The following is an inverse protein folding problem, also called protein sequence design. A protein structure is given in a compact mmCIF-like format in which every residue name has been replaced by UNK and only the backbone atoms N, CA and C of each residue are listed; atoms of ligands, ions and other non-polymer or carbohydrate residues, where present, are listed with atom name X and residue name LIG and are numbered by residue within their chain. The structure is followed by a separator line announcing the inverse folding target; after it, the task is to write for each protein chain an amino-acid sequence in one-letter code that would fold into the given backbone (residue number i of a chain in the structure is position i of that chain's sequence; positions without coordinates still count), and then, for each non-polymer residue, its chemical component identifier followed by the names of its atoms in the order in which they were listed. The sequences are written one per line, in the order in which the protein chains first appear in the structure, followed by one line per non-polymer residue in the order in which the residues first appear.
data_IF_198904115200
#
_entry.id   IF_198904115200
#
_cell.length_a   1.000
_cell.length_b   1.000
_cell.length_c   1.000
_cell.angle_alpha   90.00
_cell.angle_beta   90.00
_cell.angle_gamma   90.00
#
_symmetry.space_group_name_H-M   'P 1'
#
loop_
_entity.id
_entity.type
_entity.pdbx_description
1 polymer ?
#
# COMPACT_ATOMS: atom_id res chain seq x y z
N UNK A 1 17.63 36.14 79.46
CA UNK A 1 16.54 37.45 79.48
C UNK A 1 16.34 36.93 77.99
N UNK A 2 15.01 36.79 77.47
CA UNK A 2 14.01 36.97 75.97
C UNK A 2 15.00 36.71 74.85
N UNK A 3 14.91 35.70 73.88
CA UNK A 3 13.45 34.82 73.87
C UNK A 3 13.35 34.52 72.12
N UNK A 4 12.48 33.35 71.41
CA UNK A 4 11.95 32.50 71.84
C UNK A 4 11.24 32.12 70.27
N UNK A 5 11.39 30.94 70.06
CA UNK A 5 10.57 29.97 68.60
C UNK A 5 10.52 30.76 67.15
N UNK A 6 10.47 30.33 66.20
CA UNK A 6 10.34 29.05 65.60
C UNK A 6 10.61 29.16 63.95
N UNK A 7 10.12 27.91 63.03
CA UNK A 7 10.52 26.48 63.16
C UNK A 7 11.27 26.20 62.17
N UNK A 8 11.31 24.67 61.71
CA UNK A 8 11.20 23.83 60.55
C UNK A 8 10.24 23.52 59.30
N UNK A 9 10.80 22.97 58.36
CA UNK A 9 11.49 22.13 57.81
C UNK A 9 11.98 21.60 56.29
N UNK A 10 13.32 20.99 56.62
CA UNK A 10 13.48 19.88 55.16
C UNK A 10 12.60 20.07 53.89
N UNK A 11 13.76 20.25 52.85
CA UNK A 11 13.20 19.94 51.79
C UNK A 11 14.48 18.51 51.14
N UNK A 12 13.64 17.52 50.65
CA UNK A 12 14.35 16.20 50.37
C UNK A 12 15.09 16.40 48.45
N UNK A 13 16.02 16.69 48.09
CA UNK A 13 16.34 16.71 47.18
C UNK A 13 16.67 14.73 46.34
N UNK A 14 15.59 14.02 46.05
CA UNK A 14 16.52 12.70 45.26
C UNK A 14 16.38 12.56 43.86
N UNK A 15 17.28 12.45 43.37
CA UNK A 15 18.17 12.31 42.25
C UNK A 15 16.99 10.96 41.44
N UNK A 16 16.85 11.80 40.02
CA UNK A 16 16.13 10.67 39.17
C UNK A 16 17.49 10.04 38.19
N UNK A 17 17.89 9.10 38.48
CA UNK A 17 19.01 8.99 37.52
C UNK A 17 18.77 8.50 36.08
N UNK A 18 19.65 8.83 35.46
CA UNK A 18 19.31 8.83 33.58
C UNK A 18 19.59 7.60 32.95
N UNK A 19 19.01 6.70 33.55
CA UNK A 19 19.01 5.27 32.67
C UNK A 19 18.66 5.15 31.42
N UNK A 20 20.35 5.09 30.77
CA UNK A 20 20.42 4.48 29.36
C UNK A 20 19.84 3.49 29.19
N UNK A 21 18.26 3.34 28.61
CA UNK A 21 18.43 1.81 28.68
C UNK A 21 18.61 1.58 26.47
N UNK A 22 19.94 0.84 26.33
CA UNK A 22 20.34 0.47 25.44
C UNK A 22 19.06 -0.62 24.92
N UNK A 23 18.14 -0.40 23.98
CA UNK A 23 16.86 -0.93 23.41
C UNK A 23 17.33 -1.92 22.36
N UNK A 24 19.02 -2.81 22.40
CA UNK A 24 18.76 -3.61 21.10
C UNK A 24 17.64 -4.44 20.82
N UNK A 25 16.75 -4.19 20.73
CA UNK A 25 15.63 -4.86 19.85
C UNK A 25 15.06 -4.46 18.77
N UNK A 26 15.50 -4.92 17.53
CA UNK A 26 15.28 -4.96 15.91
C UNK A 26 13.98 -5.61 15.94
N UNK A 27 12.70 -5.78 16.47
CA UNK A 27 11.50 -5.81 15.08
C UNK A 27 11.84 -5.88 14.14
N UNK A 28 12.23 -6.17 13.00
CA UNK A 28 11.80 -6.20 12.03
C UNK A 28 10.88 -6.40 11.19
N UNK A 29 10.61 -5.81 10.21
CA UNK A 29 9.39 -6.27 9.62
C UNK A 29 8.98 -7.37 9.11
N UNK A 30 8.90 -8.12 9.72
CA UNK A 30 8.12 -9.75 9.52
C UNK A 30 7.22 -9.68 10.81
N UNK A 31 6.32 -9.23 10.95
CA UNK A 31 5.46 -9.21 11.72
C UNK A 31 4.13 -10.03 10.86
N UNK A 32 4.23 -11.06 9.81
CA UNK A 32 3.44 -12.07 9.44
C UNK A 32 4.57 -12.97 9.52
N UNK A 33 4.35 -14.44 10.33
CA UNK A 33 5.02 -15.25 10.57
C UNK A 33 5.95 -15.84 11.41
N UNK A 34 5.73 -15.83 13.11
CA UNK A 34 6.16 -16.67 13.69
C UNK A 34 5.55 -18.33 14.70
N UNK A 35 5.25 -19.21 14.41
CA UNK A 35 5.33 -19.99 15.57
C UNK A 35 4.33 -21.05 15.73
N UNK A 36 3.50 -21.17 14.59
CA UNK A 36 2.37 -22.44 15.10
C UNK A 36 3.15 -24.30 14.76
N UNK A 37 3.40 -24.82 15.22
CA UNK A 37 4.14 -26.76 15.00
C UNK A 37 2.58 -27.22 15.15
N UNK A 38 3.28 -28.09 13.50
CA UNK A 38 2.49 -29.33 12.84
C UNK A 38 1.38 -30.00 13.64
N UNK A 39 0.57 -30.09 13.07
CA UNK A 39 -0.84 -30.21 12.84
C UNK A 39 -1.97 -29.94 12.96
N UNK A 40 -2.12 -28.85 11.98
CA UNK A 40 -3.76 -28.28 11.83
C UNK A 40 -3.01 -27.73 10.31
N UNK A 41 -4.68 -27.61 9.74
CA UNK A 41 -4.45 -27.28 7.98
C UNK A 41 -4.33 -25.60 8.44
N UNK A 42 -3.69 -24.63 7.48
CA UNK A 42 -3.61 -23.92 7.27
C UNK A 42 -4.54 -22.78 6.83
N UNK A 43 -5.64 -21.89 7.79
CA UNK A 43 -6.40 -21.21 6.85
C UNK A 43 -5.44 -20.15 6.58
N UNK A 44 -6.15 -20.05 4.94
CA UNK A 44 -5.31 -18.78 4.28
C UNK A 44 -6.35 -17.40 4.55
N UNK A 45 -5.51 -16.57 5.59
CA UNK A 45 -6.23 -15.27 5.52
C UNK A 45 -5.66 -14.70 4.61
N UNK A 46 -6.35 -14.40 3.48
CA UNK A 46 -6.08 -13.81 2.36
C UNK A 46 -6.52 -11.95 2.65
N UNK A 47 -5.68 -11.21 3.06
CA UNK A 47 -6.22 -9.69 3.78
C UNK A 47 -5.45 -9.15 2.39
N UNK A 48 -6.90 -8.74 1.53
CA UNK A 48 -6.99 -7.83 0.62
C UNK A 48 -6.72 -6.01 0.63
N UNK A 49 -5.80 -5.88 -0.07
CA UNK A 49 -5.74 -4.46 0.31
C UNK A 49 -7.17 -3.25 0.76
N UNK A 50 -7.13 -3.22 1.88
CA UNK A 50 -7.98 -2.65 2.64
C UNK A 50 -9.36 -2.69 2.32
N UNK A 51 -9.76 -4.03 2.41
CA UNK A 51 -11.24 -4.52 2.39
C UNK A 51 -12.10 -5.92 2.96
N UNK A 52 -12.34 -5.66 3.64
CA UNK A 52 -12.97 -6.88 4.53
C UNK A 52 -14.24 -7.14 3.37
N UNK A 53 -14.40 -8.17 2.87
CA UNK A 53 -15.54 -9.19 1.98
C UNK A 53 -16.78 -9.25 3.23
N UNK A 54 -17.37 -8.81 3.51
CA UNK A 54 -18.84 -9.43 3.90
C UNK A 54 -19.57 -10.16 3.12
N UNK A 55 -19.64 -11.32 3.19
CA UNK A 55 -20.51 -12.41 2.64
C UNK A 55 -22.01 -12.29 3.63
N UNK A 56 -23.00 -12.46 2.11
CA UNK A 56 -24.34 -12.29 2.66
C UNK A 56 -24.55 -13.13 3.68
N UNK A 57 -25.03 -12.84 4.97
CA UNK A 57 -25.37 -13.38 6.39
C UNK A 57 -26.93 -14.23 6.07
N UNK A 58 -26.71 -15.67 6.30
CA UNK A 58 -27.23 -16.45 6.09
C UNK A 58 -28.39 -16.33 7.06
N UNK A 59 -29.72 -15.88 6.90
CA UNK A 59 -31.20 -15.76 7.13
C UNK A 59 -31.65 -17.06 7.39
N UNK A 60 -31.52 -17.92 8.53
CA UNK A 60 -32.19 -19.01 8.65
C UNK A 60 -33.51 -19.22 8.67
N UNK A 61 -34.17 -20.38 7.86
CA UNK A 61 -35.46 -20.61 7.94
C UNK A 61 -35.83 -21.85 8.42
N UNK A 62 -35.90 -21.97 9.71
CA UNK A 62 -36.22 -22.98 10.38
C UNK A 62 -37.49 -23.97 9.40
N UNK A 63 -37.35 -25.34 9.14
CA UNK A 63 -38.68 -26.10 8.66
C UNK A 63 -37.98 -27.28 9.13
N UNK A 64 -39.01 -27.87 10.00
CA UNK A 64 -38.80 -29.41 10.58
C UNK A 64 -38.75 -30.31 10.07
N UNK A 65 -38.10 -31.96 10.14
CA UNK A 65 -38.39 -33.04 10.77
C UNK A 65 -39.42 -33.63 9.33
N UNK A 66 -38.75 -34.89 8.12
CA UNK A 66 -39.34 -36.00 8.21
C UNK A 66 -38.32 -37.34 8.13
N UNK A 67 -38.61 -38.09 8.65
CA UNK A 67 -37.34 -39.22 9.10
C UNK A 67 -38.32 -40.22 8.20
N UNK A 68 -38.04 -40.51 6.77
CA UNK A 68 -38.24 -41.65 6.48
C UNK A 68 -36.64 -43.00 6.27
N UNK A 69 -37.11 -44.28 6.80
CA UNK A 69 -35.84 -45.09 6.60
C UNK A 69 -36.43 -46.03 5.58
N UNK A 70 -35.67 -46.52 4.85
CA UNK A 70 -35.43 -47.89 4.60
C UNK A 70 -33.80 -48.46 4.25
N UNK A 71 -34.15 -49.30 5.09
CA UNK A 71 -33.26 -50.69 4.98
C UNK A 71 -32.47 -51.37 3.74
N UNK A 72 -30.78 -51.54 3.59
CA UNK A 72 -30.79 -53.27 3.19
C UNK A 72 -31.05 -53.56 2.27
N UNK A 73 -30.14 -54.23 1.49
CA UNK A 73 -29.75 -55.42 1.04
C UNK A 73 -28.86 -54.86 -0.77
N UNK A 74 -27.14 -55.48 -0.73
CA UNK A 74 -26.92 -57.21 -0.36
C UNK A 74 -26.14 -57.52 -1.59
N UNK A 75 -25.35 -57.83 -1.67
CA UNK A 75 -24.27 -59.20 -2.19
C UNK A 75 -23.44 -58.58 -3.23
N UNK A 76 -22.12 -58.93 -3.10
CA UNK A 76 -20.46 -59.89 -3.84
C UNK A 76 -20.28 -59.89 -5.12
N UNK A 77 -19.32 -59.85 -5.12
CA UNK A 77 -18.64 -60.58 -5.92
C UNK A 77 -18.36 -60.26 -8.06
N UNK A 78 -17.12 -60.09 -8.24
CA UNK A 78 -16.87 -60.30 -9.96
C UNK A 78 -15.38 -59.38 -10.26
N UNK A 79 -14.76 -60.94 -10.78
CA UNK A 79 -13.64 -59.75 -10.74
C UNK A 79 -12.96 -60.10 -12.48
N UNK A 80 -11.94 -59.43 -12.94
CA UNK A 80 -11.27 -59.33 -13.82
C UNK A 80 -11.40 -59.17 -14.87
N UNK A 81 -11.67 -57.91 -15.53
CA UNK A 81 -10.03 -58.18 -16.93
C UNK A 81 -9.67 -56.84 -17.67
N UNK A 82 -7.92 -56.58 -18.02
CA UNK A 82 -7.75 -55.79 -18.47
C UNK A 82 -7.42 -56.11 -19.96
N UNK A 83 -7.79 -55.13 -20.85
CA UNK A 83 -6.95 -55.44 -22.37
C UNK A 83 -6.72 -54.17 -22.66
N UNK A 84 -5.44 -53.53 -22.86
CA UNK A 84 -5.32 -52.82 -24.03
C UNK A 84 -4.54 -53.86 -25.36
N UNK A 85 -4.38 -52.82 -26.39
CA UNK A 85 -5.22 -51.79 -26.65
C UNK A 85 -4.67 -51.63 -28.41
N UNK A 86 -5.85 -51.23 -29.11
CA UNK A 86 -6.16 -50.88 -30.49
C UNK A 86 -6.39 -49.62 -30.70
N UNK A 87 -5.55 -48.83 -31.76
CA UNK A 87 -5.56 -47.06 -32.15
C UNK A 87 -6.77 -47.48 -33.62
N UNK A 88 -7.72 -46.73 -33.43
CA UNK A 88 -8.59 -46.49 -34.89
C UNK A 88 -8.94 -44.66 -34.68
N UNK A 89 -8.14 -43.97 -35.39
CA UNK A 89 -8.52 -42.82 -36.70
C UNK A 89 -9.89 -42.11 -35.76
N UNK A 90 -9.43 -40.71 -35.51
CA UNK A 90 -10.12 -39.44 -35.66
C UNK A 90 -10.89 -39.41 -36.44
N UNK A 91 -12.61 -39.44 -35.93
CA UNK A 91 -13.55 -38.76 -36.47
C UNK A 91 -13.83 -38.04 -35.64
N UNK A 92 -14.09 -36.45 -35.68
CA UNK A 92 -14.39 -35.40 -34.80
C UNK A 92 -16.23 -35.48 -34.71
N UNK A 93 -16.69 -35.77 -33.86
CA UNK A 93 -18.02 -35.83 -33.23
C UNK A 93 -18.27 -34.41 -33.29
N UNK A 94 -19.14 -33.76 -34.84
CA UNK A 94 -19.47 -32.41 -34.52
C UNK A 94 -20.91 -32.66 -33.74
N UNK A 95 -21.09 -31.71 -32.42
CA UNK A 95 -22.13 -31.80 -31.75
C UNK A 95 -23.33 -31.23 -32.51
N UNK A 96 -24.41 -31.52 -31.73
CA UNK A 96 -25.80 -30.65 -32.77
C UNK A 96 -25.93 -29.48 -32.76
N UNK A 97 -26.51 -28.46 -33.44
CA UNK A 97 -27.32 -27.06 -32.69
C UNK A 97 -27.82 -27.22 -31.10
N UNK A 98 -28.48 -28.45 -31.40
CA UNK A 98 -29.42 -28.25 -29.86
C UNK A 98 -28.22 -28.83 -28.84
N UNK A 99 -27.48 -29.76 -28.83
CA UNK A 99 -26.46 -30.17 -27.59
C UNK A 99 -25.99 -28.75 -27.20
N UNK A 100 -25.18 -27.98 -28.08
CA UNK A 100 -24.82 -26.63 -27.93
C UNK A 100 -25.14 -25.55 -26.84
N UNK A 101 -26.65 -25.62 -26.50
CA UNK A 101 -27.27 -24.67 -26.12
C UNK A 101 -27.89 -25.00 -24.71
N UNK A 102 -27.70 -26.51 -24.09
CA UNK A 102 -28.38 -27.30 -23.12
C UNK A 102 -26.36 -27.09 -22.29
N UNK A 103 -25.51 -26.58 -22.70
CA UNK A 103 -24.68 -26.08 -21.95
C UNK A 103 -24.70 -24.35 -21.90
N UNK A 104 -25.89 -23.98 -22.29
CA UNK A 104 -25.68 -22.55 -21.99
C UNK A 104 -26.27 -22.09 -20.82
N UNK A 105 -27.25 -23.13 -19.53
CA UNK A 105 -27.46 -22.43 -18.66
C UNK A 105 -27.10 -23.28 -17.02
N UNK A 106 -26.62 -22.24 -16.46
CA UNK A 106 -26.86 -22.87 -14.98
C UNK A 106 -24.96 -22.83 -15.41
N UNK A 107 -24.00 -21.99 -15.12
CA UNK A 107 -23.82 -20.63 -14.32
C UNK A 107 -23.18 -19.32 -14.48
N UNK A 108 -24.40 -18.57 -14.74
CA UNK A 108 -24.11 -17.09 -14.60
C UNK A 108 -22.36 -16.35 -14.19
N UNK A 109 -20.94 -16.82 -14.65
CA UNK A 109 -20.08 -16.21 -14.45
C UNK A 109 -20.30 -14.61 -13.92
N UNK A 110 -19.97 -14.17 -12.48
CA UNK A 110 -20.48 -13.02 -11.82
C UNK A 110 -19.36 -12.33 -12.69
N UNK A 111 -20.15 -11.12 -13.68
CA UNK A 111 -19.69 -9.69 -13.91
C UNK A 111 -18.98 -9.09 -13.13
N UNK A 112 -17.65 -9.25 -13.69
CA UNK A 112 -16.26 -8.78 -12.71
C UNK A 112 -16.38 -7.33 -12.63
N UNK A 113 -16.99 -6.59 -11.91
CA UNK A 113 -16.91 -4.78 -12.17
C UNK A 113 -15.57 -4.54 -11.72
N UNK A 114 -14.80 -3.98 -12.32
CA UNK A 114 -13.29 -3.44 -12.13
C UNK A 114 -13.32 -1.80 -12.07
N UNK A 115 -12.59 -1.22 -11.62
CA UNK A 115 -12.57 0.40 -11.92
C UNK A 115 -11.87 0.90 -12.83
N UNK A 116 -11.37 2.50 -13.17
CA UNK A 116 -10.80 2.70 -14.40
C UNK A 116 -9.64 2.48 -14.29
N UNK A 117 -9.09 1.86 -13.52
CA UNK A 117 -7.51 1.24 -13.01
C UNK A 117 -7.68 -0.33 -13.15
N UNK A 118 -8.67 -0.99 -13.18
CA UNK A 118 -8.41 -1.97 -13.52
C UNK A 118 -8.71 -3.16 -11.97
N UNK A 119 -8.46 -2.42 -10.88
CA UNK A 119 -9.02 -3.07 -10.05
C UNK A 119 -10.53 -4.15 -9.76
N UNK A 120 -10.75 -4.96 -9.21
CA UNK A 120 -11.94 -5.59 -9.11
C UNK A 120 -12.23 -4.49 -7.54
N UNK A 121 -13.63 -4.22 -8.27
CA UNK A 121 -14.62 -3.68 -7.16
C UNK A 121 -16.07 -4.43 -7.14
N UNK A 122 -16.43 -3.67 -5.84
CA UNK A 122 -18.46 -4.44 -6.13
C UNK A 122 -19.22 -3.64 -7.21
N UNK A 123 -20.70 -4.13 -7.13
CA UNK A 123 -21.30 -3.04 -8.40
C UNK A 123 -21.22 -1.45 -7.32
N UNK A 124 -21.89 -1.20 -6.09
CA UNK A 124 -21.86 -0.21 -5.80
C UNK A 124 -20.81 0.75 -5.50
N UNK A 125 -19.51 0.09 -5.59
CA UNK A 125 -18.14 1.22 -5.43
C UNK A 125 -18.49 1.38 -7.39
N UNK A 126 -18.23 0.61 -8.05
CA UNK A 126 -18.56 1.09 -9.49
C UNK A 126 -19.48 1.96 -9.98
N UNK A 127 -20.84 1.68 -9.11
CA UNK A 127 -21.66 2.72 -9.38
C UNK A 127 -21.96 3.85 -8.71
N UNK A 128 -21.06 4.29 -7.78
CA UNK A 128 -20.24 5.24 -6.91
C UNK A 128 -19.44 6.01 -7.74
N UNK A 129 -17.82 5.19 -8.41
CA UNK A 129 -17.14 5.48 -8.87
C UNK A 129 -17.77 6.19 -10.63
N UNK A 130 -18.62 5.40 -10.93
CA UNK A 130 -19.39 6.19 -12.45
C UNK A 130 -20.53 7.91 -12.27
N UNK A 131 -20.57 7.99 -10.86
CA UNK A 131 -21.17 9.02 -10.76
C UNK A 131 -20.46 9.94 -10.27
N UNK A 132 -18.56 10.04 -9.18
CA UNK A 132 -18.02 10.54 -9.23
C UNK A 132 -17.67 11.37 -10.67
N UNK A 133 -17.36 10.22 -11.63
CA UNK A 133 -16.54 10.50 -13.00
C UNK A 133 -17.12 11.53 -13.88
N UNK A 134 -18.89 11.21 -13.60
CA UNK A 134 -19.65 12.21 -14.97
C UNK A 134 -19.90 13.72 -14.19
N UNK A 135 -19.88 13.49 -12.39
CA UNK A 135 -20.35 14.87 -11.79
C UNK A 135 -18.87 15.31 -11.85
N UNK A 136 -17.33 14.63 -11.34
CA UNK A 136 -16.38 15.39 -11.74
C UNK A 136 -15.76 15.49 -12.95
N UNK A 137 -16.42 15.07 -14.07
CA UNK A 137 -15.48 15.20 -15.38
C UNK A 137 -14.82 16.41 -15.02
N UNK A 138 -13.57 16.33 -15.86
CA UNK A 138 -12.66 17.25 -15.96
C UNK A 138 -12.82 18.56 -17.11
N UNK A 139 -13.06 19.55 -15.93
CA UNK A 139 -14.09 20.98 -17.38
C UNK A 139 -12.42 20.89 -18.14
N UNK A 140 -13.47 21.33 -19.76
CA UNK A 140 -12.09 21.46 -20.64
C UNK A 140 -11.10 22.47 -20.63
N UNK A 141 -11.59 23.79 -19.34
CA UNK A 141 -10.36 24.67 -18.84
C UNK A 141 -9.27 24.06 -17.74
N UNK A 142 -9.93 23.09 -16.90
CA UNK A 142 -8.87 22.16 -16.84
C UNK A 142 -8.10 21.29 -17.63
N UNK A 143 -8.11 20.78 -18.53
CA UNK A 143 -7.48 20.16 -18.79
C UNK A 143 -6.65 21.26 -20.02
N UNK A 144 -7.01 21.95 -20.75
CA UNK A 144 -6.68 23.19 -21.28
C UNK A 144 -5.53 24.05 -20.26
N UNK A 145 -5.81 24.27 -19.25
CA UNK A 145 -4.42 25.07 -18.07
C UNK A 145 -3.35 23.75 -18.35
N UNK A 146 -3.72 22.68 -17.92
CA UNK A 146 -2.79 21.40 -17.81
C UNK A 146 -1.92 21.10 -19.12
N UNK A 147 -2.42 21.26 -20.07
CA UNK A 147 -2.03 21.31 -21.92
C UNK A 147 -1.02 22.49 -21.98
N UNK A 148 -1.24 23.73 -21.47
CA UNK A 148 -0.37 25.03 -21.54
C UNK A 148 1.11 24.70 -20.42
N UNK A 149 0.57 24.14 -19.14
CA UNK A 149 1.59 23.82 -18.31
C UNK A 149 2.82 22.73 -18.78
N UNK A 150 2.15 21.43 -19.96
CA UNK A 150 2.68 20.96 -20.26
C UNK A 150 3.30 21.21 -21.52
N UNK A 151 3.10 21.91 -22.56
CA UNK A 151 3.65 22.93 -23.75
C UNK A 151 4.75 23.86 -23.00
N UNK A 152 4.92 24.16 -21.50
CA UNK A 152 5.99 25.22 -21.47
C UNK A 152 6.53 25.00 -20.58
N UNK A 153 6.82 23.80 -19.40
CA UNK A 153 7.65 23.37 -18.66
C UNK A 153 8.28 24.19 -17.51
N UNK A 154 9.51 24.13 -18.56
CA UNK A 154 10.64 25.20 -17.51
C UNK A 154 10.09 27.15 -17.27
N UNK A 155 9.19 26.88 -18.30
CA UNK A 155 8.50 28.53 -17.81
C UNK A 155 7.35 28.48 -16.77
N UNK A 156 6.75 27.39 -16.56
CA UNK A 156 5.78 27.74 -14.97
C UNK A 156 6.85 27.45 -13.76
N UNK A 157 6.37 28.44 -13.29
CA UNK A 157 6.85 28.90 -11.99
C UNK A 157 6.30 27.61 -11.15
N UNK A 158 7.16 26.95 -9.44
CA UNK A 158 7.25 25.81 -9.17
C UNK A 158 6.05 26.38 -8.43
N UNK A 159 5.49 27.12 -7.62
CA UNK A 159 3.91 27.45 -6.95
C UNK A 159 2.88 27.56 -7.63
N UNK A 160 3.15 27.91 -9.39
CA UNK A 160 1.70 27.15 -9.81
C UNK A 160 2.00 25.81 -10.37
N UNK A 161 3.43 25.00 -10.70
CA UNK A 161 2.72 23.79 -10.57
C UNK A 161 2.53 23.16 -9.47
N UNK A 162 2.75 23.32 -8.16
CA UNK A 162 2.47 22.78 -7.25
C UNK A 162 1.02 23.09 -6.69
N UNK A 163 0.49 24.49 -7.01
CA UNK A 163 -0.98 24.56 -6.68
C UNK A 163 -1.73 23.75 -7.92
N UNK A 164 -1.14 23.38 -9.05
CA UNK A 164 -2.19 22.49 -9.98
C UNK A 164 -2.42 20.90 -9.63
N UNK A 165 -0.77 20.22 -9.14
CA UNK A 165 -0.74 18.72 -8.65
C UNK A 165 -1.51 18.72 -7.39
N UNK A 166 -1.76 19.76 -6.54
CA UNK A 166 -2.60 19.33 -5.34
C UNK A 166 -4.16 19.69 -5.89
N UNK A 167 -4.56 20.51 -6.66
CA UNK A 167 -6.27 20.03 -7.48
C UNK A 167 -6.08 18.99 -8.27
N UNK A 168 -5.37 18.65 -8.85
CA UNK A 168 -4.79 17.16 -9.61
C UNK A 168 -4.52 17.11 -11.00
N UNK A 169 -3.88 16.24 -11.21
CA UNK A 169 -3.10 16.28 -12.68
C UNK A 169 -4.44 15.14 -13.10
N UNK A 170 -4.48 15.49 -14.40
CA UNK A 170 -5.76 14.23 -15.00
C UNK A 170 -5.10 12.99 -15.82
N UNK A 171 -5.93 12.00 -15.55
CA UNK A 171 -5.75 10.48 -15.84
C UNK A 171 -4.79 10.46 -17.15
N UNK A 172 -5.00 11.73 -18.50
CA UNK A 172 -4.61 11.47 -19.20
C UNK A 172 -3.05 11.67 -19.69
N UNK A 173 -2.76 12.83 -18.23
CA UNK A 173 -1.44 13.68 -18.69
C UNK A 173 -0.41 12.92 -17.20
N UNK A 174 -1.06 11.87 -16.66
CA UNK A 174 -0.12 11.27 -15.43
C UNK A 174 1.06 11.08 -16.05
N UNK A 175 1.02 9.93 -17.14
CA UNK A 175 2.36 9.35 -17.94
C UNK A 175 3.16 10.58 -18.29
N UNK A 176 3.07 11.73 -18.84
CA UNK A 176 3.29 12.58 -19.15
C UNK A 176 3.97 13.66 -18.00
N UNK A 177 3.53 13.70 -16.82
CA UNK A 177 3.64 14.71 -15.70
C UNK A 177 4.21 13.95 -15.25
N UNK A 178 4.06 12.69 -14.26
CA UNK A 178 4.79 11.68 -13.41
C UNK A 178 6.06 11.78 -13.99
N UNK A 179 6.37 10.99 -15.41
CA UNK A 179 7.79 11.40 -16.21
C UNK A 179 8.64 12.81 -15.92
N UNK A 180 8.02 13.71 -15.96
CA UNK A 180 8.74 14.92 -15.85
C UNK A 180 9.04 15.59 -14.48
N UNK A 181 7.97 15.45 -13.32
CA UNK A 181 8.41 15.82 -11.99
C UNK A 181 9.51 14.68 -11.25
N UNK A 182 9.85 13.38 -12.37
CA UNK A 182 10.83 12.45 -11.64
C UNK A 182 12.06 12.65 -12.87
N UNK A 183 11.73 13.22 -14.07
CA UNK A 183 13.01 13.12 -14.47
C UNK A 183 13.23 12.05 -15.69
N UNK A 184 12.67 10.84 -15.34
CA UNK A 184 12.84 9.45 -16.04
C UNK A 184 13.07 9.86 -17.14
N UNK A 185 12.71 9.90 -18.00
CA UNK A 185 13.33 10.47 -19.58
C UNK A 185 14.62 11.00 -19.45
N UNK A 186 15.29 11.77 -18.82
CA UNK A 186 16.48 12.34 -18.62
C UNK A 186 17.26 11.26 -18.32
N UNK A 187 16.79 10.47 -17.17
CA UNK A 187 17.74 9.45 -16.86
C UNK A 187 18.07 8.77 -17.66
N UNK A 188 16.84 8.16 -18.31
CA UNK A 188 16.60 6.77 -19.32
C UNK A 188 17.90 7.28 -20.28
N UNK A 189 17.51 8.56 -21.02
CA UNK A 189 18.34 9.33 -22.34
C UNK A 189 19.70 9.13 -21.82
N UNK A 190 20.59 9.45 -20.93
CA UNK A 190 21.60 9.51 -20.02
C UNK A 190 22.18 7.90 -19.66
N UNK A 191 21.27 7.18 -20.10
CA UNK A 191 21.89 5.57 -19.55
C UNK A 191 21.51 4.78 -20.58
N UNK A 192 21.59 5.08 -21.81
CA UNK A 192 21.18 3.82 -22.75
C UNK A 192 22.00 2.34 -22.59
N UNK A 193 20.49 1.93 -22.36
CA UNK A 193 20.55 -0.08 -22.68
C UNK A 193 21.39 -0.52 -20.80
N UNK A 194 21.67 0.42 -20.01
CA UNK A 194 21.69 0.03 -18.52
C UNK A 194 20.37 -0.82 -17.86
N UNK A 195 19.34 -0.48 -18.63
CA UNK A 195 18.26 -1.10 -18.07
C UNK A 195 17.84 -2.47 -18.34
N UNK A 196 18.46 -3.00 -19.45
CA UNK A 196 18.71 -3.91 -20.22
C UNK A 196 19.72 -4.96 -19.62
N UNK A 197 20.56 -4.37 -20.02
CA UNK A 197 21.93 -4.97 -19.09
C UNK A 197 21.83 -5.51 -17.67
N UNK A 198 20.97 -4.63 -16.17
CA UNK A 198 20.69 -5.10 -14.99
C UNK A 198 19.53 -5.86 -14.98
N UNK A 199 18.54 -5.97 -15.67
CA UNK A 199 17.38 -6.87 -16.07
C UNK A 199 17.91 -8.25 -16.15
N UNK A 200 19.09 -8.29 -16.84
CA UNK A 200 19.49 -9.67 -17.70
C UNK A 200 20.93 -10.04 -16.84
N UNK A 201 21.54 -9.73 -16.17
CA UNK A 201 21.99 -9.70 -14.96
C UNK A 201 22.05 -10.26 -14.12
N UNK A 202 22.12 -11.72 -13.55
CA UNK A 202 21.49 -12.30 -12.47
C UNK A 202 22.08 -11.67 -10.99
N UNK A 203 20.84 -12.60 -10.28
CA UNK A 203 21.04 -11.30 -8.86
C UNK A 203 22.79 -11.91 -7.85
N UNK A 204 22.62 -11.26 -7.18
CA UNK A 204 23.73 -11.81 -6.02
C UNK A 204 22.99 -12.83 -5.12
N UNK A 205 22.18 -13.11 -5.00
CA UNK A 205 21.35 -14.04 -4.30
C UNK A 205 20.13 -14.37 -4.76
N UNK A 206 20.20 -15.95 -4.30
CA UNK A 206 18.48 -16.64 -4.82
C UNK A 206 17.61 -16.54 -3.68
N UNK A 207 18.20 -16.17 -2.59
CA UNK A 207 16.95 -15.63 -1.77
C UNK A 207 16.23 -14.46 -2.09
N UNK A 208 17.21 -13.58 -2.32
CA UNK A 208 16.49 -12.19 -3.37
C UNK A 208 15.31 -12.37 -4.22
N UNK A 209 15.69 -13.47 -5.12
CA UNK A 209 14.77 -14.12 -6.36
C UNK A 209 13.39 -14.48 -5.71
N UNK A 210 13.68 -15.09 -4.69
CA UNK A 210 12.38 -15.75 -3.94
C UNK A 210 11.71 -15.09 -3.43
N UNK A 211 12.44 -13.79 -2.58
CA UNK A 211 11.83 -12.80 -2.02
C UNK A 211 10.79 -11.78 -2.84
N UNK A 212 11.55 -11.56 -3.81
CA UNK A 212 10.75 -10.71 -4.74
C UNK A 212 9.40 -11.60 -5.61
N UNK A 213 9.73 -13.10 -5.92
CA UNK A 213 8.59 -13.69 -6.75
C UNK A 213 7.57 -13.91 -5.74
N UNK A 214 7.58 -13.77 -4.18
CA UNK A 214 6.68 -13.75 -3.01
C UNK A 214 6.21 -12.63 -3.07
N UNK A 215 6.46 -11.35 -3.34
CA UNK A 215 5.85 -10.43 -3.51
C UNK A 215 5.16 -10.01 -4.67
N UNK A 216 5.57 -10.33 -5.71
CA UNK A 216 4.89 -10.35 -7.00
C UNK A 216 3.01 -10.57 -6.61
N UNK A 217 3.25 -11.70 -6.07
CA UNK A 217 1.35 -12.72 -5.82
C UNK A 217 0.89 -11.61 -4.91
N UNK A 218 1.42 -10.66 -4.30
CA UNK A 218 0.44 -10.34 -3.09
C UNK A 218 0.69 -8.81 -3.47
N UNK A 219 1.02 -8.30 -4.80
CA UNK A 219 1.10 -6.55 -5.13
C UNK A 219 0.27 -6.27 -5.93
N UNK A 220 -0.87 -5.75 -5.93
CA UNK A 220 -2.30 -5.58 -6.17
C UNK A 220 -2.98 -6.86 -6.87
N UNK A 221 -3.05 -7.85 -6.59
CA UNK A 221 -3.57 -9.45 -6.27
C UNK A 221 -5.38 -8.87 -7.09
N UNK A 222 -5.64 -7.91 -6.52
CA UNK A 222 -7.27 -7.53 -7.37
C UNK A 222 -6.86 -6.99 -8.98
N UNK A 223 -6.07 -6.52 -9.19
CA UNK A 223 -6.10 -5.83 -10.30
C UNK A 223 -5.77 -6.62 -11.47
N UNK A 224 -6.63 -6.45 -12.75
CA UNK A 224 -6.51 -7.42 -13.85
C UNK A 224 -4.85 -7.97 -14.60
N UNK A 225 -4.07 -6.26 -14.45
CA UNK A 225 -2.78 -6.26 -15.29
C UNK A 225 -1.85 -7.63 -14.24
N UNK A 226 -2.29 -7.56 -13.51
CA UNK A 226 -1.44 -8.69 -12.03
C UNK A 226 -1.76 -9.88 -11.83
N UNK A 227 -3.36 -9.72 -12.09
CA UNK A 227 -3.84 -10.69 -11.05
C UNK A 227 -3.76 -12.53 -11.52
N UNK A 228 -3.72 -12.28 -13.14
CA UNK A 228 -3.66 -13.58 -13.92
C UNK A 228 -2.03 -14.39 -13.89
N UNK A 229 -1.62 -14.45 -12.53
CA UNK A 229 -0.80 -15.46 -12.34
C UNK A 229 0.61 -15.02 -12.87
N UNK A 230 1.42 -15.89 -12.52
CA UNK A 230 2.90 -15.39 -13.16
C UNK A 230 3.50 -14.79 -14.22
N UNK A 231 2.36 -15.71 -15.59
CA UNK A 231 2.22 -15.31 -16.83
C UNK A 231 1.60 -14.12 -17.20
N UNK A 232 1.03 -13.18 -15.83
CA UNK A 232 0.27 -11.75 -16.35
C UNK A 232 1.78 -11.07 -16.67
N UNK A 233 1.21 -9.96 -17.75
CA UNK A 233 1.86 -9.08 -18.30
C UNK A 233 2.63 -8.27 -17.10
N UNK A 234 1.31 -7.59 -15.96
CA UNK A 234 2.19 -6.68 -14.93
C UNK A 234 3.03 -7.46 -14.38
N UNK A 235 3.35 -9.04 -13.80
CA UNK A 235 3.98 -9.42 -12.95
C UNK A 235 5.60 -9.19 -13.66
N UNK A 236 5.11 -9.96 -14.75
CA UNK A 236 6.49 -9.95 -15.36
C UNK A 236 7.15 -8.41 -15.71
N UNK A 237 6.35 -7.64 -16.09
CA UNK A 237 6.85 -5.97 -15.84
C UNK A 237 7.84 -5.69 -14.50
N UNK A 238 6.71 -6.18 -13.17
CA UNK A 238 7.40 -6.02 -11.87
C UNK A 238 8.55 -6.95 -11.90
N UNK A 239 8.95 -8.06 -11.96
CA UNK A 239 9.77 -8.82 -12.03
C UNK A 239 11.06 -8.38 -13.11
N UNK A 240 10.96 -7.67 -13.80
CA UNK A 240 11.62 -7.12 -14.48
C UNK A 240 12.59 -5.69 -13.77
N UNK A 241 11.52 -4.42 -13.52
CA UNK A 241 12.38 -3.88 -12.89
C UNK A 241 12.65 -3.91 -11.35
N UNK A 242 11.98 -5.11 -10.89
CA UNK A 242 12.62 -4.99 -9.83
C UNK A 242 13.36 -5.94 -9.19
N UNK A 243 13.86 -6.70 -9.97
CA UNK A 243 15.65 -7.24 -10.51
C UNK A 243 16.28 -6.89 -10.82
N UNK A 244 16.30 -5.42 -12.00
CA UNK A 244 16.83 -4.67 -12.36
C UNK A 244 17.16 -3.61 -11.10
N UNK A 245 16.24 -2.77 -10.50
CA UNK A 245 16.71 -2.04 -9.59
C UNK A 245 17.55 -2.79 -8.36
N UNK A 246 17.14 -4.60 -8.00
CA UNK A 246 17.95 -5.06 -7.33
C UNK A 246 19.76 -5.47 -7.51
N UNK A 247 20.01 -5.51 -9.08
CA UNK A 247 21.27 -4.92 -9.49
C UNK A 247 21.92 -3.47 -9.16
N UNK A 248 20.75 -2.64 -9.63
CA UNK A 248 21.32 -0.97 -9.58
C UNK A 248 22.18 -0.67 -8.86
N UNK A 249 21.47 -1.27 -7.08
CA UNK A 249 21.46 -0.60 -5.88
C UNK A 249 21.64 -2.07 -5.01
N UNK A 250 22.92 -2.79 -4.87
CA UNK A 250 23.12 -3.94 -3.87
C UNK A 250 23.32 -3.79 -3.05
N UNK A 251 23.20 -2.43 -2.61
CA UNK A 251 23.26 -2.15 -0.76
C UNK A 251 21.65 -1.93 -0.32
N UNK A 252 20.97 -1.47 -1.19
CA UNK A 252 19.29 -1.99 -0.44
C UNK A 252 18.69 -3.22 -1.31
N UNK A 253 19.40 -4.24 -2.13
CA UNK A 253 18.93 -4.98 -3.21
C UNK A 253 17.00 -5.00 -3.12
N UNK A 254 16.37 -5.25 -2.86
CA UNK A 254 15.11 -5.30 -2.62
C UNK A 254 14.50 -5.90 -1.64
N UNK A 255 13.29 -5.22 -0.65
CA UNK A 255 12.47 -4.95 0.67
C UNK A 255 11.41 -5.11 0.43
N UNK A 256 10.63 -6.01 0.93
CA UNK A 256 8.98 -6.07 1.19
C UNK A 256 8.32 -4.70 1.18
N UNK A 257 7.46 -4.43 0.00
CA UNK A 257 6.66 -3.28 -0.56
C UNK A 257 7.33 -2.49 -1.40
N UNK A 258 8.23 -2.82 -1.91
CA UNK A 258 9.09 -1.88 -2.91
C UNK A 258 8.30 -2.43 -4.59
N UNK A 259 7.57 -3.76 -4.36
CA UNK A 259 6.64 -3.76 -5.47
C UNK A 259 5.02 -2.95 -5.27
N UNK A 260 4.61 -2.72 -4.83
CA UNK A 260 3.01 -1.81 -4.43
C UNK A 260 4.06 0.02 -5.67
N UNK A 261 5.35 -0.07 -5.09
CA UNK A 261 5.79 1.21 -5.54
C UNK A 261 6.11 1.13 -7.13
N UNK A 262 6.85 -0.12 -7.78
CA UNK A 262 6.41 -0.29 -9.16
C UNK A 262 5.19 -0.80 -10.05
N UNK A 263 4.56 -0.95 -9.30
CA UNK A 263 3.04 -1.52 -9.47
C UNK A 263 2.32 0.12 -9.42
N UNK A 264 2.20 0.42 -9.02
CA UNK A 264 2.04 2.19 -8.51
C UNK A 264 2.49 2.97 -10.27
N UNK A 265 3.93 2.39 -10.35
CA UNK A 265 4.53 3.65 -11.60
C UNK A 265 4.07 2.91 -13.11
N UNK A 266 4.12 1.42 -12.88
CA UNK A 266 3.30 0.76 -14.14
C UNK A 266 2.05 0.87 -14.42
N UNK A 267 0.80 1.10 -14.01
CA UNK A 267 -0.25 1.67 -13.69
C UNK A 267 -0.12 3.21 -14.19
N UNK A 268 1.01 3.94 -14.26
CA UNK A 268 0.56 5.20 -15.22
C UNK A 268 1.59 5.52 -16.24
N UNK A 269 2.72 4.80 -15.87
CA UNK A 269 3.50 5.04 -17.03
C UNK A 269 3.78 3.64 -18.18
N UNK A 270 3.69 4.40 -19.37
CA UNK A 270 3.59 2.91 -20.40
C UNK A 270 4.57 2.25 -20.59
N UNK A 271 5.75 3.15 -20.86
CA UNK A 271 7.04 1.89 -21.25
C UNK A 271 7.98 1.39 -19.98
N UNK A 272 7.69 0.62 -20.36
CA UNK A 272 8.50 -0.62 -18.94
C UNK A 272 10.09 0.28 -18.50
N UNK A 273 10.72 0.82 -19.48
CA UNK A 273 12.31 1.34 -19.30
C UNK A 273 11.86 2.94 -18.48
N UNK A 274 10.71 3.90 -19.50
CA UNK A 274 10.65 4.81 -18.32
C UNK A 274 9.92 4.81 -16.42
N UNK A 275 9.22 3.49 -16.65
CA UNK A 275 9.13 2.56 -15.12
C UNK A 275 10.22 2.41 -14.22
N UNK A 276 11.23 2.00 -14.77
CA UNK A 276 12.72 1.54 -14.31
C UNK A 276 13.43 2.76 -13.71
N UNK A 277 13.44 3.82 -14.74
CA UNK A 277 13.62 5.19 -14.15
C UNK A 277 13.34 5.97 -13.35
N UNK A 278 11.72 5.59 -13.23
CA UNK A 278 10.95 6.53 -12.51
C UNK A 278 11.14 6.14 -11.23
N UNK A 279 10.92 4.73 -11.34
CA UNK A 279 11.62 3.83 -9.83
C UNK A 279 13.31 3.80 -9.19
N UNK A 280 14.20 4.00 -10.12
CA UNK A 280 15.28 4.95 -9.95
C UNK A 280 15.04 6.32 -9.04
N UNK A 281 14.35 7.13 -9.74
CA UNK A 281 14.30 9.08 -9.34
C UNK A 281 13.53 8.52 -7.56
N UNK A 282 12.67 7.70 -7.53
CA UNK A 282 11.80 7.58 -6.62
C UNK A 282 12.88 6.62 -5.23
N UNK A 283 13.71 6.00 -5.89
CA UNK A 283 14.70 5.54 -4.72
C UNK A 283 15.81 6.26 -4.44
N UNK A 284 16.61 7.01 -5.41
CA UNK A 284 17.79 7.39 -4.80
C UNK A 284 17.93 9.06 -4.95
N UNK A 285 17.10 9.94 -5.17
CA UNK A 285 17.26 11.27 -5.60
C UNK A 285 16.27 12.07 -4.26
N UNK A 286 17.48 12.89 -3.50
CA UNK A 286 17.16 13.55 -2.47
C UNK A 286 15.55 13.77 -1.83
N UNK A 287 14.96 14.24 -2.78
CA UNK A 287 14.02 14.71 -3.00
C UNK A 287 12.33 13.77 -2.01
N UNK A 288 13.21 12.35 -2.44
CA UNK A 288 12.58 11.20 -2.24
C UNK A 288 12.98 9.92 -1.01
N UNK A 289 14.31 10.04 -1.87
CA UNK A 289 15.10 9.07 -0.71
C UNK A 289 14.77 7.77 -0.15
N UNK A 290 13.79 7.23 -1.25
CA UNK A 290 13.19 5.84 -0.85
C UNK A 290 13.94 4.79 -0.50
N UNK A 291 15.38 4.92 -1.03
CA UNK A 291 16.24 3.58 -1.13
C UNK A 291 16.49 3.55 0.73
N UNK A 292 16.56 4.82 1.41
CA UNK A 292 16.85 4.53 2.84
C UNK A 292 15.09 4.21 3.41
N UNK A 293 14.37 3.76 2.94
CA UNK A 293 13.34 3.58 3.83
C UNK A 293 13.71 1.96 3.23
N UNK A 294 13.92 1.62 2.45
CA UNK A 294 13.82 0.00 2.13
C UNK A 294 15.22 -0.63 2.25
N UNK A 295 16.58 0.27 2.97
CA UNK A 295 18.02 -0.24 3.39
C UNK A 295 17.89 -0.56 5.05
N UNK A 296 18.33 -1.77 4.81
CA UNK A 296 18.58 -2.13 6.11
C UNK A 296 18.48 -1.69 7.35
N UNK A 297 17.57 -1.97 8.51
CA UNK A 297 17.32 -0.95 9.52
C UNK A 297 16.41 -0.48 9.27
N UNK A 298 16.04 0.35 8.06
CA UNK A 298 14.81 1.09 7.89
C UNK A 298 15.07 2.84 7.75
N UNK A 299 16.38 2.87 8.39
CA UNK A 299 16.89 4.35 9.17
C UNK A 299 16.29 5.71 8.53
N UNK A 300 15.40 5.64 7.47
CA UNK A 300 15.38 6.81 6.93
C UNK A 300 13.36 6.56 6.96
N UNK A 301 12.78 5.45 7.19
CA UNK A 301 11.53 5.42 7.78
C UNK A 301 11.47 5.68 9.64
N UNK A 302 12.61 5.32 10.22
CA UNK A 302 12.11 5.60 11.97
C UNK A 302 12.74 6.53 11.94
N UNK A 303 13.39 7.73 10.90
CA UNK A 303 13.55 9.50 10.62
C UNK A 303 12.09 10.16 10.67
N UNK A 304 11.38 9.14 9.91
CA UNK A 304 9.84 9.54 9.55
C UNK A 304 8.84 9.52 10.70
N UNK A 305 9.23 8.39 11.09
CA UNK A 305 8.12 8.39 12.33
C UNK A 305 8.46 9.34 13.50
N UNK A 306 9.57 9.62 14.03
CA UNK A 306 10.12 10.89 14.83
C UNK A 306 9.44 11.78 14.25
N UNK A 307 9.84 12.44 13.03
CA UNK A 307 9.10 13.83 12.62
C UNK A 307 7.74 13.62 12.36
N UNK A 308 6.70 12.71 12.21
CA UNK A 308 5.17 12.68 12.33
C UNK A 308 4.68 12.57 13.92
N UNK A 309 5.73 11.78 14.64
CA UNK A 309 5.35 12.29 16.36
C UNK A 309 5.72 13.26 17.25
N UNK A 310 6.62 13.94 16.09
CA UNK A 310 6.67 15.67 16.86
C UNK A 310 5.26 16.54 16.06
N UNK A 311 5.41 15.92 14.68
CA UNK A 311 4.00 17.06 13.98
C UNK A 311 2.70 16.74 14.58
N UNK A 312 2.41 15.51 15.09
CA UNK A 312 1.19 14.73 15.81
C UNK A 312 1.33 15.96 16.99
N UNK A 313 2.11 15.40 17.89
CA UNK A 313 2.28 16.47 19.21
C UNK A 313 1.94 17.46 19.11
N UNK A 314 2.38 18.71 17.86
CA UNK A 314 2.44 19.95 17.91
C UNK A 314 0.60 19.99 17.59
N UNK A 315 0.17 19.45 16.02
CA UNK A 315 -1.23 19.16 15.96
C UNK A 315 -2.50 18.87 16.21
N UNK A 316 -1.78 17.94 17.75
CA UNK A 316 -2.98 17.20 17.81
C UNK A 316 -2.37 16.56 19.36
N UNK A 317 -2.03 17.34 20.39
CA UNK A 317 -1.22 16.91 21.57
C UNK A 317 -1.98 16.10 22.60
N UNK A 318 -3.26 16.08 23.03
CA UNK A 318 -4.13 15.18 23.02
C UNK A 318 -3.99 13.82 22.90
N UNK A 319 -4.13 13.58 21.40
CA UNK A 319 -4.09 12.36 21.14
C UNK A 319 -2.34 11.96 21.07
N UNK A 320 -1.77 11.93 20.93
CA UNK A 320 -0.39 12.53 21.44
C UNK A 320 -0.07 11.48 22.41
N UNK A 321 -0.45 12.72 23.44
CA UNK A 321 -0.29 11.95 25.10
C UNK A 321 -1.33 10.35 25.27
N UNK A 322 -2.34 10.54 24.34
CA UNK A 322 -2.95 9.12 24.31
C UNK A 322 -2.13 8.43 23.97
N UNK A 323 -1.98 8.37 22.54
CA UNK A 323 -1.03 7.19 21.58
C UNK A 323 0.13 7.21 22.69
N UNK A 324 1.17 8.18 22.88
CA UNK A 324 2.46 8.11 22.86
C UNK A 324 2.71 7.80 24.44
N UNK A 325 2.52 8.59 25.27
CA UNK A 325 3.13 8.74 26.26
C UNK A 325 1.86 7.80 27.64
N UNK A 326 0.59 7.47 27.19
CA UNK A 326 0.03 6.86 28.20
C UNK A 326 -0.18 4.85 27.42
N UNK A 327 -0.17 5.16 26.30
CA UNK A 327 -0.43 3.34 25.87
C UNK A 327 0.85 2.77 24.53
N UNK A 328 1.81 3.91 24.78
CA UNK A 328 3.27 3.24 23.69
C UNK A 328 2.84 2.69 22.90
N UNK A 329 1.58 3.11 21.97
CA UNK A 329 1.39 3.29 20.40
C UNK A 329 2.39 3.64 19.42
N UNK A 330 3.36 3.22 19.30
CA UNK A 330 4.59 3.89 18.39
C UNK A 330 3.38 3.65 16.35
N UNK A 331 4.19 4.96 15.71
CA UNK A 331 3.91 4.42 14.83
C UNK A 331 4.21 3.50 13.70
N UNK A 332 5.10 2.45 14.26
CA UNK A 332 5.66 1.11 13.47
C UNK A 332 4.48 0.41 13.71
N UNK A 333 3.44 0.52 14.68
CA UNK A 333 2.28 -0.46 14.58
C UNK A 333 1.41 -0.34 13.50
N UNK A 334 1.16 1.04 12.82
CA UNK A 334 0.06 1.43 12.23
C UNK A 334 0.36 2.12 11.11
N UNK A 335 1.60 2.64 10.77
CA UNK A 335 1.77 3.61 9.89
C UNK A 335 2.79 3.56 8.47
N UNK A 336 3.54 2.10 9.23
CA UNK A 336 4.60 1.60 7.98
C UNK A 336 4.24 1.22 6.84
N UNK A 337 3.04 1.02 6.26
CA UNK A 337 3.05 0.96 4.46
C UNK A 337 2.45 1.92 4.56
N UNK A 338 1.83 3.07 5.37
CA UNK A 338 1.36 4.67 4.59
C UNK A 338 2.69 5.10 4.29
N UNK A 339 3.89 5.08 5.02
CA UNK A 339 5.21 5.84 4.16
C UNK A 339 5.71 4.91 3.71
N UNK A 340 5.79 3.71 3.57
CA UNK A 340 6.97 2.79 2.74
C UNK A 340 5.56 2.39 1.39
N UNK A 341 4.42 2.65 1.02
CA UNK A 341 4.18 2.58 -0.04
C UNK A 341 3.10 3.81 -0.80
N UNK A 342 3.40 4.70 0.39
CA UNK A 342 3.00 5.94 0.19
C UNK A 342 1.01 6.41 -0.29
N UNK A 343 0.78 5.32 0.59
CA UNK A 343 -0.31 4.77 0.76
C UNK A 343 -1.50 4.04 -0.17
N UNK A 344 -0.84 3.58 -0.98
CA UNK A 344 -0.94 2.51 -2.17
C UNK A 344 -1.37 1.46 -1.65
N UNK A 345 -0.81 0.44 -0.15
CA UNK A 345 -1.36 -0.31 0.00
C UNK A 345 -2.98 -0.66 0.43
N UNK A 346 -3.69 0.78 1.05
CA UNK A 346 -4.34 0.68 1.54
C UNK A 346 -5.89 1.35 0.94
N UNK A 347 -5.42 2.80 -0.08
CA UNK A 347 -6.71 3.75 -0.42
C UNK A 347 -6.48 2.78 -1.95
N UNK A 348 -8.03 2.92 -2.70
CA UNK A 348 -8.18 2.55 -3.60
C UNK A 348 -7.45 3.89 -4.47
N UNK A 349 -7.32 3.31 -6.02
CA UNK A 349 -6.17 3.84 -6.77
C UNK A 349 -6.31 5.14 -7.44
N UNK A 350 -7.02 5.57 -7.05
CA UNK A 350 -8.09 6.87 -7.56
C UNK A 350 -7.76 7.77 -6.56
N UNK A 351 -8.09 7.95 -5.32
CA UNK A 351 -7.25 8.46 -3.93
C UNK A 351 -6.36 8.57 -4.18
N UNK A 352 -5.06 7.21 -3.75
CA UNK A 352 -3.58 6.80 -3.97
C UNK A 352 -3.08 7.55 -4.88
N UNK A 353 -3.35 7.68 -6.58
CA UNK A 353 -2.91 9.03 -7.20
C UNK A 353 -2.97 10.44 -7.48
N UNK A 354 -4.03 10.47 -6.87
CA UNK A 354 -4.04 11.87 -6.18
C UNK A 354 -3.68 12.18 -4.96
N UNK A 355 -2.87 11.40 -3.92
CA UNK A 355 -1.88 11.92 -3.52
C UNK A 355 -0.13 11.69 -3.63
N UNK A 356 -0.03 10.79 -4.76
CA UNK A 356 1.07 10.73 -5.66
C UNK A 356 1.53 12.21 -6.23
N UNK A 357 0.28 12.22 -6.97
CA UNK A 357 0.83 13.92 -7.83
C UNK A 357 1.13 14.95 -7.35
N UNK A 358 0.54 14.96 -5.41
CA UNK A 358 1.40 15.90 -4.25
C UNK A 358 2.88 15.00 -4.00
N UNK A 359 2.91 14.35 -3.63
CA UNK A 359 4.61 13.80 -3.36
C UNK A 359 5.45 13.97 -4.40
N UNK A 360 5.20 13.29 -5.84
CA UNK A 360 6.10 13.73 -6.79
C UNK A 360 6.01 15.15 -6.98
N UNK A 361 5.59 15.81 -6.76
CA UNK A 361 5.64 17.41 -6.77
C UNK A 361 6.28 18.06 -5.90
N UNK A 362 5.86 17.57 -4.03
CA UNK A 362 6.47 18.17 -2.92
C UNK A 362 7.23 17.30 -1.83
N UNK A 363 7.88 16.27 -2.71
CA UNK A 363 8.49 15.25 -1.05
C UNK A 363 6.95 14.66 -0.38
N UNK A 364 8.10 14.47 0.68
CA UNK A 364 7.45 13.71 1.51
C UNK A 364 6.02 14.64 2.56
N UNK A 365 6.06 15.91 2.47
CA UNK A 365 5.35 16.90 2.97
C UNK A 365 3.33 16.75 3.03
N UNK A 366 3.07 16.19 1.89
CA UNK A 366 1.58 15.86 1.72
C UNK A 366 1.58 14.34 2.34
N UNK A 367 2.15 13.70 2.46
CA UNK A 367 2.43 12.40 2.73
C UNK A 367 2.15 12.25 4.74
N UNK A 368 2.92 13.67 5.05
CA UNK A 368 2.92 13.73 6.20
C UNK A 368 1.20 14.25 6.55
N UNK A 369 0.66 14.84 6.06
CA UNK A 369 -0.56 15.89 5.64
C UNK A 369 -1.63 14.60 5.69
N UNK A 370 -1.53 13.55 5.04
CA UNK A 370 -2.39 12.56 4.97
C UNK A 370 -2.33 11.95 6.22
N UNK A 371 -1.38 11.82 6.33
CA UNK A 371 -1.13 10.55 7.97
C UNK A 371 -1.56 11.74 8.91
N UNK A 372 -1.34 12.41 9.31
CA UNK A 372 -2.18 13.31 10.60
C UNK A 372 -3.53 13.43 10.23
N UNK A 373 -3.82 13.68 8.89
CA UNK A 373 -5.68 13.36 8.48
C UNK A 373 -6.56 12.52 9.20
N UNK A 374 -6.12 11.37 8.71
CA UNK A 374 -6.59 10.14 8.82
C UNK A 374 -6.79 10.03 10.65
N UNK A 375 -5.78 10.61 11.33
CA UNK A 375 -5.67 10.69 12.80
C UNK A 375 -6.59 12.10 13.34
N UNK A 376 -6.57 12.85 12.30
CA UNK A 376 -7.12 14.28 12.62
C UNK A 376 -8.95 13.90 12.75
N UNK A 377 -9.45 13.46 11.61
CA UNK A 377 -10.69 12.99 11.15
C UNK A 377 -11.36 12.00 12.80
N UNK A 378 -10.18 11.06 13.16
CA UNK A 378 -10.71 10.09 13.67
C UNK A 378 -10.42 10.28 15.21
N UNK A 379 -9.65 11.66 15.44
CA UNK A 379 -9.21 12.16 16.85
C UNK A 379 -10.40 11.92 18.23
N UNK A 380 -11.66 12.24 17.69
CA UNK A 380 -12.57 12.30 19.06
C UNK A 380 -12.83 10.34 19.18
N UNK A 381 -13.07 9.52 18.17
CA UNK A 381 -13.05 8.31 18.36
C UNK A 381 -12.06 7.47 19.13
N UNK A 382 -10.52 7.84 18.53
CA UNK A 382 -9.11 7.74 19.36
C UNK A 382 -9.29 7.85 21.00
N UNK A 383 -9.55 9.28 21.12
CA UNK A 383 -9.25 9.26 22.15
C UNK A 383 -10.75 9.28 23.41
N UNK A 384 -11.44 8.39 22.75
CA UNK A 384 -12.57 7.95 23.69
C UNK A 384 -12.29 6.36 24.32
N UNK A 385 -11.20 5.41 23.41
CA UNK A 385 -10.83 4.51 23.81
C UNK A 385 -9.53 4.72 24.83
N UNK A 386 -10.13 3.23 25.72
CA UNK A 386 -8.88 3.26 27.22
C UNK A 386 -7.88 1.94 27.35
N UNK A 387 -7.58 1.23 25.96
CA UNK A 387 -6.77 0.55 25.75
C UNK A 387 -5.91 0.44 24.96
N UNK A 388 -4.70 -0.13 24.94
CA UNK A 388 -3.96 -0.14 24.11
C UNK A 388 -4.38 -1.08 22.39
N UNK A 389 -4.83 -1.90 22.88
CA UNK A 389 -5.78 -3.24 22.27
C UNK A 389 -6.54 -2.61 20.91
N UNK A 390 -7.74 -1.77 21.90
CA UNK A 390 -8.63 -0.84 20.86
C UNK A 390 -7.68 -0.04 20.05
N UNK A 391 -7.24 0.77 20.32
CA UNK A 391 -6.19 2.15 20.02
C UNK A 391 -5.83 1.55 18.78
N UNK A 392 -4.93 0.23 18.88
CA UNK A 392 -4.24 -0.70 17.40
C UNK A 392 -5.34 -1.16 16.48
N UNK A 393 -6.24 -2.14 17.32
CA UNK A 393 -7.46 -2.44 16.27
C UNK A 393 -8.28 -1.19 15.18
N UNK A 394 -7.93 0.07 16.24
CA UNK A 394 -9.09 1.18 15.54
C UNK A 394 -8.18 1.84 14.66
N UNK A 395 -7.18 1.77 15.21
CA UNK A 395 -5.92 2.42 14.04
C UNK A 395 -5.26 1.59 12.66
N UNK A 396 -5.46 -0.08 12.65
CA UNK A 396 -5.21 -0.84 12.06
C UNK A 396 -6.72 -0.73 11.04
N UNK A 397 -7.76 0.10 11.10
CA UNK A 397 -8.64 -0.25 10.22
C UNK A 397 -8.85 1.73 9.58
N UNK A 398 -8.06 2.64 10.24
CA UNK A 398 -8.39 4.11 10.29
C UNK A 398 -8.16 4.64 8.78
N UNK A 399 -8.04 3.84 7.69
CA UNK A 399 -8.37 4.09 6.23
C UNK A 399 -9.11 4.05 5.95
N UNK A 400 -10.43 3.43 6.53
CA UNK A 400 -11.48 2.57 5.56
C UNK A 400 -12.43 3.55 5.88
N UNK A 401 -13.63 3.46 4.74
CA UNK A 401 -14.62 4.18 4.47
C UNK A 401 -14.24 5.97 4.56
N UNK A 402 -13.21 6.55 4.34
CA UNK A 402 -12.75 8.06 3.96
C UNK A 402 -13.46 8.17 2.60
N UNK A 403 -14.01 9.18 2.77
CA UNK A 403 -14.42 9.99 1.09
C UNK A 403 -12.89 10.21 0.55
N UNK A 404 -12.53 10.22 -0.15
CA UNK A 404 -11.20 10.91 -1.18
C UNK A 404 -11.21 12.63 -0.99
N UNK A 405 -12.38 13.21 -1.43
CA UNK A 405 -12.40 14.44 -1.24
C UNK A 405 -12.52 15.43 -0.23
N UNK A 406 -12.63 14.62 1.25
CA UNK A 406 -12.85 15.10 2.85
C UNK A 406 -11.45 14.74 3.13
N UNK A 407 -10.57 13.53 2.67
CA UNK A 407 -9.26 13.41 3.29
C UNK A 407 -8.26 14.48 2.66
N UNK A 408 -8.01 14.37 1.79
CA UNK A 408 -7.63 15.58 0.91
C UNK A 408 -7.75 16.65 1.08
N UNK A 409 -8.59 17.39 1.64
CA UNK A 409 -9.25 18.86 1.87
C UNK A 409 -9.14 18.99 3.59
N UNK A 410 -9.21 17.82 4.35
CA UNK A 410 -8.42 17.85 6.08
C UNK A 410 -7.01 17.60 5.48
N UNK A 411 -6.49 16.80 4.72
CA UNK A 411 -4.62 17.28 4.82
C UNK A 411 -4.05 18.53 4.31
N UNK A 412 -5.04 19.09 3.55
CA UNK A 412 -4.56 20.27 2.97
C UNK A 412 -4.69 21.40 3.36
N UNK A 413 -5.87 21.58 4.98
CA UNK A 413 -5.91 22.36 5.83
C UNK A 413 -4.45 22.20 7.10
N UNK A 414 -4.33 21.31 7.04
CA UNK A 414 -2.67 20.99 7.94
C UNK A 414 -1.65 21.67 7.55
N UNK A 415 -1.22 22.62 8.31
CA UNK A 415 -0.20 23.72 8.23
C UNK A 415 1.40 23.35 9.07
N UNK A 416 2.25 23.06 8.37
CA UNK A 416 3.73 23.04 8.98
C UNK A 416 4.49 23.57 8.21
N UNK A 417 5.68 24.48 8.43
CA UNK A 417 6.74 24.62 7.33
C UNK A 417 7.49 23.58 6.98
N UNK A 418 8.37 23.36 5.58
CA UNK A 418 9.33 22.61 5.03
C UNK A 418 10.34 22.98 5.92
N UNK A 419 10.83 23.65 6.33
CA UNK A 419 12.56 23.96 7.10
C UNK A 419 11.79 23.21 8.35
N UNK A 420 10.89 23.42 9.07
CA UNK A 420 10.82 22.57 10.62
C UNK A 420 10.36 20.83 10.32
N UNK A 421 10.15 20.71 9.29
CA UNK A 421 10.60 19.02 8.70
C UNK A 421 12.25 18.46 8.61
N UNK A 422 12.70 19.64 7.88
CA UNK A 422 14.29 19.66 7.54
C UNK A 422 15.22 19.62 8.72
N UNK A 423 14.38 20.64 9.90
CA UNK A 423 15.07 20.81 11.41
C UNK A 423 14.89 19.33 11.69
N UNK A 424 13.29 18.77 12.58
CA UNK A 424 13.58 17.65 13.35
C UNK A 424 14.35 16.30 12.08
N UNK A 425 14.31 16.12 10.88
CA UNK A 425 15.01 15.43 10.07
C UNK A 425 16.56 15.58 11.05
N UNK A 426 17.26 16.85 11.04
CA UNK A 426 18.58 17.05 11.28
C UNK A 426 18.55 16.70 12.93
N UNK A 427 17.90 17.04 13.59
CA UNK A 427 17.96 16.78 15.28
C UNK A 427 17.69 15.04 15.21
N UNK A 428 17.28 14.37 14.40
CA UNK A 428 17.21 13.39 14.71
C UNK A 428 18.65 12.12 13.96
N UNK A 429 19.14 13.10 12.94
CA UNK A 429 20.47 12.59 12.72
C UNK A 429 21.15 12.44 13.10
N UNK A 430 21.33 13.65 14.06
CA UNK A 430 22.45 14.31 15.32
C UNK A 430 22.30 13.81 16.48
N UNK A 431 20.83 12.68 16.95
CA UNK A 431 21.24 11.81 17.80
C UNK A 431 21.09 10.35 17.50
N UNK A 432 21.68 10.39 15.95
CA UNK A 432 21.38 8.39 15.92
C UNK A 432 22.42 8.14 14.94
N UNK A 433 23.45 9.52 14.78
CA UNK A 433 25.19 8.90 14.42
C UNK A 433 25.94 9.49 15.33
#
# INVERSE_FOLDING_TARGET
MKGVTTATPVIATTGASATMLKASTVILPHAEEVGLRRGSSPATITFTTGRVNYGPADKGSEKKERIVSHTMDGGHNGAAKIPEPSAKQDTAHVLSRQEMKDVSEHYPIPYEHHDMFGFRVTEEEKATEDCERRSNQESRACLQKWQHIVNNWEAVAPVKLKKYCRRGIPQSLRCLVWQRLLQSRQMRDDNPGLYTRLRSQPLTSRDLEDVIERDLHRTFPTNRLFCAGESSQGQQLLRGILHAYANYNTNVGYCQGMGFIAATLILQVEEEEDVFWAFVALMEEEKYSMKGIFSPSFPQLQCMFYVFEALMQQKMPKLYDQLHNRHQVQPYFYAVHWFMTVFTYYFNFGLASRIWDMFLCEGWKPVYRVALALLKIEEQRLLSLKTETELLLALKSIQESKRPAHLLKAALRIRFKSAYVKELTAQYKAQSG
#
